data_IF_634257436331
#
_entry.id   IF_634257436331
#
_cell.length_a   1.000
_cell.length_b   1.000
_cell.length_c   1.000
_cell.angle_alpha   90.00
_cell.angle_beta   90.00
_cell.angle_gamma   90.00
#
_symmetry.space_group_name_H-M   'P 1'
#
loop_
_entity.id
_entity.type
_entity.pdbx_description
1 polymer ?
#
# COMPACT_ATOMS: atom_id res chain seq x y z
N UNK A 1 -0.42 57.68 29.01
CA UNK A 1 -1.75 57.11 28.39
C UNK A 1 -1.53 55.80 27.09
N UNK A 2 -0.69 56.48 26.32
CA UNK A 2 -0.79 56.06 24.55
C UNK A 2 0.51 54.79 24.67
N UNK A 3 1.30 54.82 25.68
CA UNK A 3 2.17 53.49 25.70
C UNK A 3 1.56 52.23 26.66
N UNK A 4 0.53 52.37 26.98
CA UNK A 4 0.12 51.50 28.03
C UNK A 4 -1.15 50.51 26.87
N UNK A 5 -1.58 51.24 25.55
CA UNK A 5 -2.23 50.96 25.04
C UNK A 5 -1.64 49.67 24.00
N UNK A 6 -0.23 49.83 23.23
CA UNK A 6 0.46 48.99 22.40
C UNK A 6 0.73 48.09 22.95
N UNK A 7 1.47 48.36 24.74
CA UNK A 7 2.33 46.57 24.98
C UNK A 7 0.95 45.95 25.62
N UNK A 8 -0.32 46.39 25.64
CA UNK A 8 -1.83 45.48 25.89
C UNK A 8 -1.78 45.08 24.71
N UNK A 9 -2.10 45.43 23.63
CA UNK A 9 -2.24 44.63 22.25
C UNK A 9 -0.64 43.78 21.93
N UNK A 10 0.06 43.54 22.38
CA UNK A 10 1.46 43.11 21.98
C UNK A 10 0.81 41.59 23.18
N UNK A 11 0.45 42.09 24.03
CA UNK A 11 0.17 40.61 25.20
C UNK A 11 -0.94 40.32 24.60
N UNK A 12 -2.22 40.44 23.84
CA UNK A 12 -3.42 39.99 23.30
C UNK A 12 -3.21 38.83 22.31
N UNK A 13 -1.85 39.17 21.25
CA UNK A 13 -1.89 38.27 20.13
C UNK A 13 -0.97 37.05 20.75
N UNK A 14 -1.81 35.85 20.03
CA UNK A 14 -1.90 34.54 20.64
C UNK A 14 -0.59 34.09 19.48
N UNK A 15 -0.18 33.22 19.88
CA UNK A 15 1.23 32.65 18.74
C UNK A 15 0.50 32.13 17.24
N UNK A 16 -0.69 32.07 17.35
CA UNK A 16 -1.21 32.29 16.08
C UNK A 16 -1.62 33.09 15.10
N UNK A 17 -1.55 34.22 15.66
CA UNK A 17 -1.46 35.10 14.82
C UNK A 17 -0.39 35.83 14.43
N UNK A 18 0.95 35.30 14.70
CA UNK A 18 1.80 35.53 14.31
C UNK A 18 2.85 34.73 13.12
N UNK A 19 1.69 33.37 13.10
CA UNK A 19 1.89 32.58 11.93
C UNK A 19 1.53 32.92 10.83
N UNK A 20 1.57 32.95 9.85
CA UNK A 20 1.38 33.29 8.21
C UNK A 20 0.85 32.06 7.58
N UNK A 21 -0.26 31.75 7.64
CA UNK A 21 -0.97 30.15 6.72
C UNK A 21 -1.09 30.63 5.38
N UNK A 22 -1.26 31.61 4.78
CA UNK A 22 -1.68 31.88 3.45
C UNK A 22 -0.43 30.89 2.45
N UNK A 23 0.77 31.31 2.35
CA UNK A 23 1.60 30.20 1.81
C UNK A 23 0.83 28.55 2.13
N UNK A 24 0.66 28.01 3.02
CA UNK A 24 0.52 26.74 3.19
C UNK A 24 -0.81 26.70 2.36
N UNK A 25 -2.22 27.81 2.49
CA UNK A 25 -3.86 27.59 2.29
C UNK A 25 -3.38 28.07 0.61
N UNK A 26 -2.41 28.31 0.45
CA UNK A 26 -1.80 28.75 -0.95
C UNK A 26 -2.13 27.41 -1.80
N UNK A 27 -0.81 26.46 -1.38
CA UNK A 27 -0.36 25.46 -1.52
C UNK A 27 -1.21 23.86 -1.52
N UNK A 28 -2.39 24.23 -0.71
CA UNK A 28 -3.79 23.24 -0.54
C UNK A 28 -4.23 23.35 -1.54
N UNK A 29 -4.63 24.62 -1.24
CA UNK A 29 -5.80 25.37 -2.88
C UNK A 29 -5.16 24.78 -4.20
N UNK A 30 -4.13 25.00 -4.29
CA UNK A 30 -3.77 24.35 -5.54
C UNK A 30 -3.40 23.27 -5.98
N UNK A 31 -3.16 22.84 -5.01
CA UNK A 31 -3.32 21.07 -4.93
C UNK A 31 -4.77 20.50 -5.88
N UNK A 32 -5.67 20.92 -4.62
CA UNK A 32 -6.79 20.51 -4.98
C UNK A 32 -7.72 21.12 -5.67
N UNK A 33 -7.58 22.08 -6.46
CA UNK A 33 -7.71 23.09 -7.73
C UNK A 33 -7.19 22.74 -8.61
N UNK A 34 -6.15 22.28 -9.13
CA UNK A 34 -5.21 22.21 -10.27
C UNK A 34 -4.85 20.70 -10.73
N UNK A 35 -4.36 20.14 -9.46
CA UNK A 35 -3.56 18.90 -9.31
C UNK A 35 -3.95 17.65 -10.17
N UNK A 36 -3.34 16.60 -11.00
CA UNK A 36 -3.93 15.99 -12.04
C UNK A 36 -4.46 14.35 -10.55
N UNK A 37 -3.65 14.37 -9.88
CA UNK A 37 -4.24 13.56 -8.66
C UNK A 37 -5.06 13.69 -7.80
N UNK A 38 -5.57 15.02 -7.98
CA UNK A 38 -7.23 15.63 -7.06
C UNK A 38 -8.05 15.14 -8.40
N UNK A 39 -9.28 14.39 -7.97
CA UNK A 39 -10.01 13.71 -9.45
C UNK A 39 -11.57 14.00 -8.43
N UNK A 40 -12.43 13.88 -9.23
CA UNK A 40 -13.90 14.05 -8.80
C UNK A 40 -13.84 12.67 -8.72
N UNK A 41 -14.59 12.16 -7.40
CA UNK A 41 -14.68 10.89 -6.71
C UNK A 41 -15.91 10.39 -7.41
N UNK A 42 -15.60 8.82 -7.55
CA UNK A 42 -16.55 7.67 -8.42
C UNK A 42 -17.62 7.40 -7.51
N UNK A 43 -18.92 8.00 -7.16
CA UNK A 43 -19.97 7.35 -6.23
C UNK A 43 -20.86 6.81 -6.89
N UNK A 44 -20.71 5.51 -7.89
CA UNK A 44 -21.90 4.87 -8.25
C UNK A 44 -22.13 3.84 -7.00
N UNK A 45 -21.64 3.77 -6.43
CA UNK A 45 -21.63 2.51 -5.17
C UNK A 45 -20.65 2.80 -4.43
N UNK A 46 -20.47 2.03 -2.89
CA UNK A 46 -20.00 2.53 -2.05
C UNK A 46 -18.63 1.62 -2.32
N UNK A 47 -18.19 0.59 -2.74
CA UNK A 47 -17.49 -0.43 -3.56
C UNK A 47 -16.40 0.82 -4.32
N UNK A 48 -17.17 1.59 -5.28
CA UNK A 48 -16.32 2.28 -6.42
C UNK A 48 -15.87 3.67 -5.83
N UNK A 49 -15.88 4.12 -4.60
CA UNK A 49 -15.29 5.08 -3.60
C UNK A 49 -14.33 4.34 -3.21
N UNK A 50 -14.41 3.52 -2.33
CA UNK A 50 -13.57 2.57 -1.91
C UNK A 50 -12.29 2.16 -3.21
N UNK A 51 -12.49 1.93 -4.13
CA UNK A 51 -11.59 1.24 -4.84
C UNK A 51 -10.52 2.51 -5.69
N UNK A 52 -11.72 3.62 -5.93
CA UNK A 52 -11.04 5.02 -6.35
C UNK A 52 -10.15 5.27 -5.05
N UNK A 53 -10.13 5.27 -3.84
CA UNK A 53 -9.40 6.12 -2.72
C UNK A 53 -7.88 5.67 -2.95
N UNK A 54 -8.26 3.95 -3.05
CA UNK A 54 -7.46 3.10 -3.15
C UNK A 54 -6.40 3.24 -4.42
N UNK A 55 -6.82 3.91 -5.54
CA UNK A 55 -5.86 3.46 -6.49
C UNK A 55 -4.60 4.46 -6.53
N UNK A 56 -3.65 3.88 -7.05
CA UNK A 56 -1.75 3.90 -7.60
C UNK A 56 -1.93 4.49 -8.97
N UNK A 57 -1.27 6.08 -9.07
CA UNK A 57 -1.00 6.14 -10.68
C UNK A 57 0.20 6.21 -10.39
N UNK A 58 0.56 5.97 -11.93
CA UNK A 58 2.43 5.88 -11.87
C UNK A 58 2.66 7.28 -12.51
N UNK A 59 1.28 7.82 -12.98
CA UNK A 59 1.26 9.44 -13.68
C UNK A 59 1.33 10.70 -12.82
N UNK A 60 1.55 11.78 -13.26
CA UNK A 60 1.49 13.05 -12.44
C UNK A 60 2.75 13.75 -12.34
N UNK A 61 2.97 14.90 -11.39
CA UNK A 61 4.16 15.59 -11.34
C UNK A 61 5.36 14.20 -10.87
N UNK A 62 6.45 14.57 -11.10
CA UNK A 62 7.57 13.33 -10.76
C UNK A 62 7.52 11.88 -11.15
N UNK A 63 6.15 11.61 -12.25
CA UNK A 63 5.95 10.68 -12.67
C UNK A 63 6.02 10.21 -14.02
N UNK A 64 5.79 9.21 -14.45
CA UNK A 64 5.32 9.26 -16.13
C UNK A 64 4.85 9.51 -17.12
N UNK A 65 5.29 10.12 -18.19
CA UNK A 65 4.06 10.22 -19.44
C UNK A 65 3.54 8.76 -19.75
N UNK A 66 2.28 9.25 -20.68
CA UNK A 66 1.51 7.89 -21.12
C UNK A 66 2.73 7.49 -22.18
N UNK A 67 3.22 8.55 -23.54
CA UNK A 67 4.40 8.39 -24.18
C UNK A 67 5.47 8.04 -24.49
N UNK A 68 6.26 7.84 -23.09
CA UNK A 68 7.53 7.43 -22.72
C UNK A 68 7.46 6.15 -21.52
N UNK A 69 5.66 5.61 -21.25
CA UNK A 69 5.66 3.99 -20.85
C UNK A 69 5.85 2.95 -21.62
N UNK A 70 7.40 2.71 -21.55
CA UNK A 70 7.71 1.22 -22.60
C UNK A 70 6.79 -0.45 -21.50
N UNK A 71 6.73 -1.30 -21.70
CA UNK A 71 6.35 -2.42 -21.57
C UNK A 71 6.61 -2.23 -20.35
N UNK A 72 7.75 -2.22 -19.69
CA UNK A 72 8.15 -2.83 -18.56
C UNK A 72 7.72 -2.27 -17.47
N UNK A 73 7.16 -0.49 -17.89
CA UNK A 73 7.00 -0.06 -16.48
C UNK A 73 5.35 -0.34 -16.31
N UNK A 74 4.56 -1.18 -17.18
CA UNK A 74 3.28 -1.57 -17.26
C UNK A 74 2.89 -2.86 -16.53
N UNK A 75 4.04 -3.89 -16.90
CA UNK A 75 4.09 -5.03 -16.46
C UNK A 75 4.05 -5.10 -14.83
N UNK A 76 3.79 -6.56 -14.54
CA UNK A 76 3.61 -7.06 -13.18
C UNK A 76 4.72 -7.68 -12.57
N UNK A 77 5.92 -6.53 -11.56
CA UNK A 77 6.80 -7.01 -11.17
C UNK A 77 6.56 -7.79 -9.86
N UNK A 78 7.31 -8.63 -9.70
CA UNK A 78 7.50 -9.80 -8.63
C UNK A 78 7.06 -8.83 -6.50
N UNK A 79 7.87 -7.83 -6.91
CA UNK A 79 7.56 -6.28 -5.74
C UNK A 79 6.52 -6.21 -5.31
N UNK A 80 5.29 -6.22 -6.71
CA UNK A 80 3.97 -6.39 -6.32
C UNK A 80 3.32 -7.14 -5.12
N UNK A 81 3.41 -8.18 -5.04
CA UNK A 81 3.04 -9.27 -4.40
C UNK A 81 2.19 -8.53 -3.20
N UNK A 82 1.27 -8.91 -3.29
CA UNK A 82 0.82 -8.63 -1.49
C UNK A 82 0.50 -6.87 -1.39
N UNK A 83 1.09 -6.11 -2.32
CA UNK A 83 1.12 -4.58 -2.00
C UNK A 83 0.49 -3.75 -3.97
N UNK A 84 0.38 -3.96 -4.79
CA UNK A 84 -0.31 -4.04 -6.05
C UNK A 84 -1.24 -5.12 -7.04
N UNK A 85 -2.35 -4.93 -6.77
CA UNK A 85 -2.83 -5.98 -7.36
C UNK A 85 -2.72 -5.97 -8.47
N UNK A 86 -2.57 -7.23 -9.13
CA UNK A 86 -1.81 -7.98 -10.52
C UNK A 86 -2.94 -7.42 -11.59
N UNK A 87 -4.19 -7.66 -11.41
CA UNK A 87 -5.48 -7.64 -11.82
C UNK A 87 -5.80 -6.61 -12.51
N UNK A 88 -6.05 -5.47 -11.57
CA UNK A 88 -6.68 -4.68 -11.20
C UNK A 88 -6.39 -3.40 -12.22
N UNK A 89 -6.24 -2.98 -13.43
CA UNK A 89 -6.07 -2.16 -14.05
C UNK A 89 -6.74 -1.51 -15.69
N UNK A 90 -6.51 -0.32 -15.74
CA UNK A 90 -7.55 -0.29 -17.28
C UNK A 90 -7.23 -0.89 -18.21
N UNK A 91 -7.97 -0.62 -19.34
CA UNK A 91 -7.81 -1.09 -20.85
C UNK A 91 -7.37 0.10 -21.62
N UNK A 92 -6.26 0.01 -22.04
CA UNK A 92 -5.94 1.08 -23.35
C UNK A 92 -4.57 1.61 -23.04
N UNK A 93 -4.52 3.41 -23.14
CA UNK A 93 -3.19 3.77 -23.21
C UNK A 93 -2.67 3.63 -21.61
N UNK A 94 -3.33 3.63 -20.45
CA UNK A 94 -2.78 3.59 -19.06
C UNK A 94 -3.06 2.18 -18.49
N UNK A 95 -3.18 0.93 -19.49
CA UNK A 95 -3.14 0.07 -18.99
C UNK A 95 -2.01 -0.22 -17.88
N UNK A 96 -1.35 -0.85 -16.94
CA UNK A 96 -0.35 -0.91 -15.83
C UNK A 96 0.01 0.19 -15.56
N UNK A 97 -0.28 1.47 -15.99
CA UNK A 97 0.30 2.60 -15.07
C UNK A 97 -1.03 3.17 -13.83
N UNK A 98 -1.95 3.01 -13.87
CA UNK A 98 -3.34 3.15 -13.00
C UNK A 98 -3.42 1.46 -12.51
N UNK A 99 -3.34 1.33 -11.23
CA UNK A 99 -3.43 0.21 -10.47
C UNK A 99 -4.04 0.37 -9.29
N UNK A 100 -5.01 -0.38 -8.68
CA UNK A 100 -5.46 -0.87 -7.39
C UNK A 100 -4.53 -1.25 -6.60
N UNK A 101 -4.78 -0.60 -5.18
CA UNK A 101 -3.43 -1.48 -3.78
C UNK A 101 -4.60 -2.63 -3.48
N UNK A 102 -3.59 -3.51 -2.90
CA UNK A 102 -3.67 -4.97 -2.71
C UNK A 102 -4.30 -4.89 -1.14
N UNK A 103 -5.56 -5.36 -0.66
CA UNK A 103 -6.47 -5.39 0.15
C UNK A 103 -5.88 -5.45 1.47
N UNK A 104 -4.57 -5.72 1.66
CA UNK A 104 -4.32 -5.48 3.15
C UNK A 104 -2.65 -4.35 3.11
N UNK A 105 -2.23 -4.07 1.76
CA UNK A 105 -1.22 -3.54 1.58
C UNK A 105 -1.86 -1.50 2.47
N UNK A 106 -0.47 -1.38 3.08
CA UNK A 106 -0.58 0.30 3.94
C UNK A 106 0.55 1.08 2.66
N UNK A 107 0.63 1.99 3.37
CA UNK A 107 1.59 2.94 2.79
C UNK A 107 2.13 3.88 4.38
N UNK A 108 3.45 3.27 4.26
CA UNK A 108 4.31 3.80 5.57
C UNK A 108 4.00 5.20 5.32
N UNK A 109 5.08 5.85 6.75
CA UNK A 109 5.12 7.31 6.60
C UNK A 109 6.41 7.80 5.38
N UNK A 110 7.07 6.80 4.95
CA UNK A 110 8.20 7.02 3.73
C UNK A 110 7.58 7.07 2.31
N UNK A 111 6.58 6.82 1.75
CA UNK A 111 5.71 6.65 0.85
C UNK A 111 5.93 5.10 0.60
N UNK A 112 6.46 4.40 0.99
CA UNK A 112 6.72 2.85 0.31
C UNK A 112 5.46 1.94 0.92
N UNK A 113 5.16 1.11 0.01
CA UNK A 113 4.17 -0.01 0.08
C UNK A 113 4.06 -0.91 1.52
N UNK A 114 3.63 -1.43 1.95
CA UNK A 114 4.27 -2.47 3.10
C UNK A 114 2.64 -3.62 2.76
N UNK A 115 3.38 -4.95 2.95
CA UNK A 115 2.23 -5.98 3.02
C UNK A 115 2.39 -6.66 4.72
N UNK A 116 1.27 -7.11 4.95
CA UNK A 116 1.65 -8.11 6.20
C UNK A 116 1.68 -9.66 6.12
N UNK A 117 3.02 -9.73 6.95
CA UNK A 117 2.81 -11.23 7.57
C UNK A 117 3.00 -11.76 8.32
N UNK A 118 2.45 -13.38 9.14
CA UNK A 118 2.47 -13.95 10.28
C UNK A 118 3.99 -14.33 10.40
N UNK A 119 4.99 -14.12 12.01
CA UNK A 119 5.89 -14.82 11.90
C UNK A 119 5.54 -16.45 12.09
N UNK A 120 6.53 -16.93 12.02
CA UNK A 120 6.51 -18.45 11.98
C UNK A 120 8.07 -18.57 12.53
N UNK A 121 7.79 -19.42 13.80
CA UNK A 121 9.05 -20.02 14.45
C UNK A 121 8.83 -21.33 14.78
N UNK A 122 10.30 -22.30 14.48
CA UNK A 122 9.79 -23.47 14.74
C UNK A 122 9.05 -24.76 13.96
N UNK A 123 8.32 -24.31 12.72
CA UNK A 123 7.70 -24.63 11.93
C UNK A 123 5.81 -24.40 11.99
N UNK A 124 5.76 -23.18 13.40
CA UNK A 124 4.84 -22.81 14.14
C UNK A 124 4.22 -21.46 14.21
N UNK A 125 3.58 -21.36 13.58
CA UNK A 125 2.83 -19.95 12.62
C UNK A 125 2.17 -18.92 13.98
N UNK A 126 3.01 -17.83 14.33
CA UNK A 126 2.48 -17.01 15.60
C UNK A 126 1.36 -15.80 15.11
N UNK A 127 0.48 -15.77 16.13
CA UNK A 127 -0.33 -14.55 15.89
C UNK A 127 0.40 -13.00 15.51
N UNK A 128 1.81 -12.82 15.51
CA UNK A 128 2.46 -11.72 15.76
C UNK A 128 2.78 -11.74 14.01
N UNK A 129 1.65 -10.30 13.51
CA UNK A 129 1.89 -9.74 12.30
C UNK A 129 2.78 -8.62 12.05
N UNK A 130 4.11 -8.59 10.85
CA UNK A 130 4.99 -7.45 10.82
C UNK A 130 3.97 -7.49 9.25
N UNK A 131 4.53 -5.88 9.09
CA UNK A 131 4.34 -5.06 7.95
C UNK A 131 5.61 -5.12 7.66
N UNK A 132 6.23 -5.05 5.83
CA UNK A 132 7.18 -5.44 5.19
C UNK A 132 7.10 -4.63 4.26
N UNK A 133 8.27 -3.89 3.58
CA UNK A 133 8.57 -3.73 2.04
C UNK A 133 9.26 -4.60 1.31
N UNK A 134 9.05 -4.49 0.47
CA UNK A 134 9.71 -4.97 -0.84
C UNK A 134 11.08 -5.86 -0.33
N UNK A 135 11.89 -4.45 -0.35
CA UNK A 135 13.23 -5.38 -0.05
C UNK A 135 13.26 -5.48 0.89
N UNK A 136 12.57 -5.52 2.52
CA UNK A 136 12.46 -6.27 3.29
C UNK A 136 12.79 -7.89 3.39
N UNK A 137 11.40 -7.94 2.27
CA UNK A 137 10.69 -9.30 2.32
C UNK A 137 11.77 -10.05 1.87
N UNK A 138 12.48 -9.83 0.49
CA UNK A 138 13.72 -10.30 -0.10
C UNK A 138 14.64 -11.28 0.61
N UNK A 139 14.56 -10.99 1.84
CA UNK A 139 15.66 -11.53 3.00
C UNK A 139 14.97 -12.71 3.69
N UNK A 140 13.67 -12.80 3.45
CA UNK A 140 13.18 -14.46 4.36
C UNK A 140 12.67 -15.20 3.39
N UNK A 141 12.13 -16.43 3.43
CA UNK A 141 11.40 -17.64 3.41
C UNK A 141 10.15 -17.47 3.60
N UNK A 142 9.24 -16.87 2.33
CA UNK A 142 7.64 -17.13 2.90
C UNK A 142 6.85 -17.92 2.44
N UNK A 143 6.19 -18.74 3.39
CA UNK A 143 5.02 -19.52 3.18
C UNK A 143 3.76 -19.01 2.74
N UNK A 144 2.79 -19.51 1.70
CA UNK A 144 1.73 -18.97 1.22
C UNK A 144 0.69 -19.36 2.47
N UNK A 145 -0.36 -18.43 1.83
CA UNK A 145 -1.81 -18.70 2.86
C UNK A 145 -2.65 -19.87 2.76
N UNK A 146 -2.40 -20.73 1.75
CA UNK A 146 -2.44 -21.66 1.89
C UNK A 146 -2.02 -23.05 2.54
N UNK A 147 -1.05 -22.95 2.55
CA UNK A 147 -0.30 -24.52 3.44
C UNK A 147 -1.62 -24.37 4.34
N UNK A 148 -0.97 -25.80 4.77
CA UNK A 148 -2.09 -26.94 5.56
C UNK A 148 -1.32 -26.68 6.82
N UNK A 149 -2.17 -25.98 8.20
CA UNK A 149 -2.03 -26.17 9.47
C UNK A 149 -2.46 -26.84 10.18
N UNK A 150 -1.89 -27.60 11.69
CA UNK A 150 -2.97 -28.16 12.31
C UNK A 150 -3.98 -27.30 13.42
N UNK A 151 -4.36 -27.84 14.35
CA UNK A 151 -5.35 -26.97 15.66
C UNK A 151 -4.15 -26.19 15.85
N UNK A 152 -2.77 -26.13 15.88
CA UNK A 152 -1.84 -25.32 16.89
C UNK A 152 -1.54 -24.69 15.98
N UNK A 153 -1.55 -24.56 14.95
CA UNK A 153 -0.61 -23.64 14.00
C UNK A 153 0.57 -24.07 13.20
N UNK A 154 0.65 -25.47 13.36
CA UNK A 154 1.99 -26.20 13.12
C UNK A 154 1.73 -26.15 11.42
N UNK A 155 2.76 -26.19 10.97
CA UNK A 155 2.54 -27.34 9.36
C UNK A 155 2.51 -28.51 9.83
N UNK A 156 1.26 -29.16 8.73
CA UNK A 156 1.44 -30.28 8.53
C UNK A 156 2.08 -31.25 7.61
N UNK A 157 2.82 -30.27 6.59
CA UNK A 157 3.54 -31.12 5.71
C UNK A 157 4.66 -30.82 5.53
N UNK A 158 5.63 -32.15 5.67
CA UNK A 158 7.67 -31.70 5.94
C UNK A 158 7.97 -30.60 4.66
N UNK A 159 7.48 -30.60 3.83
CA UNK A 159 7.56 -29.67 2.31
C UNK A 159 6.40 -28.75 2.38
N UNK A 160 6.71 -27.48 2.26
CA UNK A 160 5.82 -26.12 2.36
C UNK A 160 6.65 -25.61 0.73
N UNK A 161 5.01 -25.04 -0.31
CA UNK A 161 5.61 -23.80 -1.03
C UNK A 161 5.53 -22.77 -0.63
N UNK A 162 7.05 -22.21 -0.91
CA UNK A 162 7.33 -20.55 -0.37
C UNK A 162 8.05 -19.79 -1.53
N UNK A 163 8.16 -18.50 -1.39
CA UNK A 163 8.70 -17.76 -2.06
C UNK A 163 10.03 -17.39 -1.67
N UNK A 164 11.03 -17.07 -2.12
CA UNK A 164 12.34 -16.18 -1.39
C UNK A 164 12.92 -15.46 -2.73
N UNK A 165 12.81 -14.16 -2.94
CA UNK A 165 13.35 -13.06 -3.72
C UNK A 165 12.42 -13.40 -5.38
N UNK A 166 11.09 -13.70 -5.34
CA UNK A 166 10.86 -13.63 -6.06
C UNK A 166 10.50 -15.01 -6.65
N UNK A 167 11.59 -16.05 -6.50
CA UNK A 167 11.14 -17.46 -6.84
C UNK A 167 10.37 -18.64 -5.97
N UNK A 168 9.60 -19.34 -6.46
CA UNK A 168 8.79 -20.35 -5.89
C UNK A 168 9.49 -21.68 -5.89
N UNK A 169 9.63 -22.19 -4.50
CA UNK A 169 10.00 -23.53 -4.15
C UNK A 169 9.86 -24.34 -3.11
N UNK A 170 10.00 -25.16 -2.85
CA UNK A 170 9.22 -26.32 -1.92
C UNK A 170 10.90 -26.46 -1.14
N UNK A 171 10.47 -25.96 0.61
CA UNK A 171 11.33 -25.74 1.01
C UNK A 171 11.03 -26.69 2.81
N UNK A 172 11.81 -27.18 3.66
CA UNK A 172 11.23 -27.49 4.71
C UNK A 172 10.60 -26.53 5.57
N UNK A 173 9.78 -27.14 6.39
CA UNK A 173 8.80 -25.79 7.37
C UNK A 173 9.75 -25.70 8.13
N UNK A 174 10.78 -26.12 8.79
CA UNK A 174 11.41 -25.48 9.29
C UNK A 174 12.09 -24.58 8.96
N UNK A 175 12.65 -24.43 8.06
CA UNK A 175 12.95 -23.08 7.14
C UNK A 175 12.34 -21.93 6.95
N UNK A 176 10.85 -22.17 7.04
CA UNK A 176 10.21 -20.91 6.72
C UNK A 176 10.09 -19.98 7.87
N UNK A 177 10.24 -18.69 7.46
CA UNK A 177 10.70 -17.62 8.55
C UNK A 177 8.72 -17.02 8.82
N UNK A 178 8.29 -16.91 7.61
CA UNK A 178 7.21 -15.81 7.29
C UNK A 178 5.99 -16.31 6.53
N UNK A 179 4.65 -16.35 7.09
CA UNK A 179 3.34 -16.99 5.75
C UNK A 179 2.25 -15.88 5.86
N UNK A 180 1.96 -15.55 4.54
CA UNK A 180 0.93 -14.28 3.65
C UNK A 180 -0.13 -14.83 5.22
N UNK A 181 -0.88 -14.01 5.33
CA UNK A 181 -1.82 -13.67 6.20
C UNK A 181 -3.02 -14.37 5.47
N UNK A 182 -3.36 -14.31 4.45
CA UNK A 182 -4.46 -14.45 3.92
C UNK A 182 -4.54 -14.62 2.09
N UNK A 183 -5.04 -15.83 1.06
CA UNK A 183 -4.95 -15.58 -0.26
C UNK A 183 -5.28 -14.20 -0.56
N UNK A 184 -6.22 -13.63 -0.37
CA UNK A 184 -7.35 -12.46 -0.63
C UNK A 184 -5.96 -11.03 -0.29
N UNK A 185 -4.67 -11.14 0.01
CA UNK A 185 -3.91 -10.31 0.31
C UNK A 185 -3.16 -10.36 -1.21
N UNK A 186 -2.90 -10.86 -2.28
CA UNK A 186 -2.60 -10.84 -3.33
C UNK A 186 -3.34 -9.70 -4.34
N UNK A 187 -4.52 -9.50 -4.36
CA UNK A 187 -5.44 -8.82 -4.50
C UNK A 187 -6.19 -7.34 -4.36
N UNK A 188 -6.68 -6.86 -5.06
CA UNK A 188 -7.53 -5.21 -4.82
C UNK A 188 -8.46 -5.65 -3.86
N UNK A 189 -9.18 -4.46 -2.82
CA UNK A 189 -10.68 -5.03 -2.40
C UNK A 189 -11.68 -5.14 -3.52
N UNK A 190 -11.91 -4.65 -4.66
CA UNK A 190 -13.06 -5.34 -5.78
C UNK A 190 -12.42 -6.73 -6.23
N UNK A 191 -11.54 -6.74 -6.56
CA UNK A 191 -10.80 -7.88 -7.07
C UNK A 191 -11.14 -9.52 -6.14
N UNK A 192 -11.03 -9.23 -4.82
CA UNK A 192 -11.52 -9.92 -3.66
C UNK A 192 -12.78 -10.60 -3.13
N UNK A 193 -13.72 -9.76 -4.06
CA UNK A 193 -15.10 -9.66 -4.06
C UNK A 193 -15.71 -10.57 -4.90
N UNK A 194 -14.92 -11.16 -6.42
CA UNK A 194 -15.07 -11.98 -7.84
C UNK A 194 -15.32 -13.11 -6.51
N UNK A 195 -16.21 -14.13 -6.93
CA UNK A 195 -16.57 -15.63 -6.75
C UNK A 195 -15.50 -15.55 -7.33
N UNK A 196 -14.51 -17.28 -7.27
CA UNK A 196 -14.01 -18.16 -7.26
C UNK A 196 -13.07 -17.90 -8.20
N UNK A 197 -12.32 -16.25 -8.01
CA UNK A 197 -11.42 -15.73 -8.10
C UNK A 197 -9.99 -16.01 -7.81
#
# INVERSE_FOLDING_TARGET
LLQSSAASDVYKRQPQDLINAKPVAAAVREFFGSSQLSQFMDQTNPLSEVTHKRRLSALGPGGLTRDRAGFEVRDVHPTHYGRVCPIETPEGPNIGLINSLASFARVNKYGFIETPYRRVKDALVTDEVVYMSATEEMKYTIAQANAKLDEKGKFINDLVSTRKSGEYMLNPAESVELIDVSPKQLVSVAASLIPFL
#
